data_IF_034802193841
#
_entry.id   IF_034802193841
#
_cell.length_a   1.000
_cell.length_b   1.000
_cell.length_c   1.000
_cell.angle_alpha   90.00
_cell.angle_beta   90.00
_cell.angle_gamma   90.00
#
_symmetry.space_group_name_H-M   'P 1'
#
loop_
_entity.id
_entity.type
_entity.pdbx_description
1 polymer ?
#
# COMPACT_ATOMS: atom_id res chain seq x y z
N UNK A 1 -5.15 -11.19 -17.19
CA UNK A 1 -6.86 -10.86 -16.97
C UNK A 1 -6.78 -11.36 -15.10
N UNK A 2 -5.79 -12.44 -15.13
CA UNK A 2 -6.46 -12.73 -13.91
C UNK A 2 -5.61 -12.19 -12.73
N UNK A 3 -4.46 -11.79 -12.95
CA UNK A 3 -3.34 -11.35 -12.33
C UNK A 3 -3.78 -9.94 -11.49
N UNK A 4 -4.48 -9.21 -12.28
CA UNK A 4 -4.94 -7.54 -11.73
C UNK A 4 -6.12 -7.70 -10.42
N UNK A 5 -6.98 -9.05 -10.89
CA UNK A 5 -7.54 -9.41 -9.51
C UNK A 5 -7.01 -10.09 -8.26
N UNK A 6 -6.10 -11.16 -8.30
CA UNK A 6 -5.26 -11.63 -7.49
C UNK A 6 -4.47 -10.91 -6.67
N UNK A 7 -3.94 -9.55 -7.47
CA UNK A 7 -3.36 -8.39 -6.70
C UNK A 7 -4.23 -7.62 -5.94
N UNK A 8 -4.99 -6.97 -6.25
CA UNK A 8 -6.25 -6.16 -5.60
C UNK A 8 -6.67 -7.45 -4.97
N UNK A 9 -6.84 -8.42 -4.56
CA UNK A 9 -7.08 -9.04 -3.19
C UNK A 9 -5.98 -9.56 -2.22
N UNK A 10 -4.81 -9.60 -2.86
CA UNK A 10 -3.30 -9.30 -1.69
C UNK A 10 -3.19 -8.02 -1.39
N UNK A 11 -3.62 -6.93 -1.91
CA UNK A 11 -3.70 -5.34 -1.52
C UNK A 11 -4.79 -5.14 -0.19
N UNK A 12 -5.74 -6.39 -0.67
CA UNK A 12 -6.96 -6.27 0.61
C UNK A 12 -6.66 -6.99 2.03
N UNK A 13 -6.00 -7.93 1.62
CA UNK A 13 -5.76 -8.68 2.93
C UNK A 13 -4.93 -8.06 4.13
N UNK A 14 -4.83 -8.24 5.26
CA UNK A 14 -4.46 -7.25 5.98
C UNK A 14 -3.56 -7.19 6.72
N UNK A 15 -3.04 -8.56 6.13
CA UNK A 15 -1.64 -9.01 6.37
C UNK A 15 -0.47 -8.90 4.90
N UNK A 16 -0.59 -8.54 4.17
CA UNK A 16 0.20 -8.24 3.03
C UNK A 16 1.78 -7.15 3.51
N UNK A 17 2.50 -7.00 2.98
CA UNK A 17 3.99 -6.18 3.34
C UNK A 17 3.49 -4.88 3.40
N UNK A 18 3.39 -4.12 2.51
CA UNK A 18 2.60 -2.97 1.91
C UNK A 18 1.38 -2.10 3.28
N UNK A 19 0.56 -3.08 3.73
CA UNK A 19 -0.71 -2.92 4.72
C UNK A 19 0.41 -2.75 6.46
N UNK A 20 1.21 -3.54 5.93
CA UNK A 20 2.00 -4.08 7.28
C UNK A 20 2.76 -2.51 7.76
N UNK A 21 3.62 -2.17 6.56
CA UNK A 21 4.62 -1.05 6.99
C UNK A 21 4.00 -0.29 6.84
N UNK A 22 2.72 0.57 6.28
CA UNK A 22 1.87 1.29 6.18
C UNK A 22 1.37 1.74 7.99
N UNK A 23 1.35 0.23 8.53
CA UNK A 23 0.97 0.56 10.19
C UNK A 23 1.75 0.74 10.85
N UNK A 24 2.85 -0.08 10.57
CA UNK A 24 4.08 0.37 11.47
C UNK A 24 5.04 1.37 11.75
N UNK A 25 4.81 2.48 10.01
CA UNK A 25 5.03 4.01 9.60
C UNK A 25 3.79 4.89 10.00
N UNK A 26 2.95 4.52 10.90
CA UNK A 26 1.41 5.17 10.75
C UNK A 26 1.82 6.56 11.15
N UNK A 27 2.66 7.65 11.93
CA UNK A 27 3.34 8.46 12.13
C UNK A 27 3.86 9.29 11.08
N UNK A 28 4.19 8.93 9.87
CA UNK A 28 4.40 9.88 8.88
C UNK A 28 2.82 10.08 7.95
N UNK A 29 3.21 11.53 7.47
CA UNK A 29 2.22 12.35 6.26
C UNK A 29 1.85 11.06 5.17
N UNK A 30 0.94 11.02 4.57
CA UNK A 30 0.73 10.37 3.65
C UNK A 30 1.11 10.41 2.41
N UNK A 31 1.73 11.72 2.69
CA UNK A 31 2.79 12.35 1.43
C UNK A 31 4.56 11.16 1.40
N UNK A 32 4.94 11.40 2.91
CA UNK A 32 6.09 10.74 3.37
C UNK A 32 6.04 9.23 3.00
N UNK A 33 5.17 8.44 3.42
CA UNK A 33 4.32 6.93 3.27
C UNK A 33 4.59 6.28 1.60
N UNK A 34 3.37 7.49 0.92
CA UNK A 34 4.07 7.32 -0.44
C UNK A 34 5.28 6.69 -1.31
N UNK A 35 6.06 7.99 -0.78
CA UNK A 35 7.22 8.35 -1.29
C UNK A 35 7.96 6.85 -0.78
N UNK A 36 7.96 6.56 0.48
CA UNK A 36 8.26 5.47 1.29
C UNK A 36 8.29 4.07 0.47
N UNK A 37 6.81 4.39 0.45
CA UNK A 37 6.51 2.41 -0.26
C UNK A 37 6.85 2.77 -1.82
N UNK A 38 6.90 3.50 -2.37
CA UNK A 38 7.82 3.06 -3.63
C UNK A 38 9.21 3.12 -3.74
N UNK A 39 9.70 3.46 -2.74
CA UNK A 39 11.23 3.35 -2.76
C UNK A 39 11.60 1.64 -2.53
N UNK A 40 10.62 1.44 -1.41
CA UNK A 40 10.31 -0.14 -0.85
C UNK A 40 10.28 -1.33 -1.63
N UNK A 41 8.94 -0.79 -2.08
CA UNK A 41 8.23 -1.86 -3.09
C UNK A 41 8.30 -1.76 -4.48
N UNK A 42 9.40 -1.29 -5.02
CA UNK A 42 9.58 -0.78 -6.66
C UNK A 42 8.88 -1.92 -7.44
N UNK A 43 8.86 -3.00 -6.77
CA UNK A 43 8.31 -4.10 -8.14
C UNK A 43 7.08 -4.28 -8.46
N UNK A 44 6.32 -3.84 -7.30
CA UNK A 44 4.65 -3.77 -7.18
C UNK A 44 4.03 -3.05 -8.26
N UNK A 45 4.58 -2.26 -9.02
CA UNK A 45 4.08 -1.62 -9.84
C UNK A 45 2.63 -0.59 -9.74
N UNK A 46 2.72 -0.72 -8.18
CA UNK A 46 1.87 0.53 -8.19
C UNK A 46 1.51 1.54 -8.75
N UNK A 47 0.59 2.60 -9.26
CA UNK A 47 0.68 4.03 -8.96
C UNK A 47 0.58 4.64 -7.70
N UNK A 48 0.74 6.08 -8.21
CA UNK A 48 0.62 6.90 -6.83
C UNK A 48 -0.97 6.87 -5.77
N UNK A 49 -1.95 7.28 -7.24
CA UNK A 49 -3.06 6.76 -6.46
C UNK A 49 -3.38 5.50 -5.66
N UNK A 50 -2.98 4.23 -5.94
CA UNK A 50 -3.07 2.78 -5.50
C UNK A 50 -2.07 3.33 -4.43
N UNK A 51 -1.49 3.71 -4.53
CA UNK A 51 -0.93 3.84 -2.60
C UNK A 51 -1.49 4.70 -2.10
N UNK A 52 -2.34 5.55 -2.17
CA UNK A 52 -3.12 6.57 -1.54
C UNK A 52 -4.07 6.23 -0.80
N UNK A 53 -4.96 4.92 -2.12
CA UNK A 53 -6.08 4.27 -1.42
C UNK A 53 -5.95 3.55 -0.36
N UNK A 54 -4.61 2.68 -0.43
CA UNK A 54 -4.20 1.29 0.57
C UNK A 54 -3.76 2.75 2.11
N UNK A 55 -2.87 3.43 2.07
CA UNK A 55 -2.76 4.38 3.12
C UNK A 55 -3.93 4.60 4.03
N UNK A 56 -5.23 5.35 2.83
CA UNK A 56 -6.45 5.52 3.23
C UNK A 56 -7.41 4.60 4.13
N UNK A 57 -7.55 3.59 3.32
CA UNK A 57 -8.03 2.46 3.79
C UNK A 57 -6.99 1.67 5.04
N UNK A 58 -6.07 1.28 5.26
CA UNK A 58 -5.48 0.53 6.38
C UNK A 58 -5.50 2.21 7.82
N UNK A 59 -5.84 3.46 7.35
CA UNK A 59 -5.49 3.92 8.37
C UNK A 59 -7.08 4.30 8.68
N UNK A 60 -8.15 4.24 8.00
CA UNK A 60 -9.62 4.54 8.41
C UNK A 60 -10.09 3.02 9.21
N UNK A 61 -9.20 1.77 8.92
CA UNK A 61 -10.05 0.63 9.80
C UNK A 61 -9.12 0.64 10.94
#
# INVERSE_FOLDING_TARGET
MHQAIELHFSMLAEDNSVTKYIKNYAHLSEAELMKQLISVFPTLGYGDQQYIEIIRQVRKA
#
